data_IF_241746508991
#
_entry.id   IF_241746508991
#
_cell.length_a   1.000
_cell.length_b   1.000
_cell.length_c   1.000
_cell.angle_alpha   90.00
_cell.angle_beta   90.00
_cell.angle_gamma   90.00
#
_symmetry.space_group_name_H-M   'P 1'
#
loop_
_entity.id
_entity.type
_entity.pdbx_description
1 polymer ?
#
# COMPACT_ATOMS: atom_id res chain seq x y z
N UNK A 1 49.06 -33.03 -19.72
CA UNK A 1 47.00 -33.03 -19.37
C UNK A 1 46.32 -32.37 -18.78
N UNK A 2 45.61 -31.55 -19.30
CA UNK A 2 44.77 -30.30 -19.06
C UNK A 2 43.90 -30.95 -18.40
N UNK A 3 43.39 -30.38 -17.27
CA UNK A 3 42.07 -30.85 -16.89
C UNK A 3 41.75 -29.14 -17.08
N UNK A 4 40.47 -29.11 -17.35
CA UNK A 4 39.38 -28.34 -17.70
C UNK A 4 38.58 -27.09 -16.62
N UNK A 5 38.91 -26.03 -17.00
CA UNK A 5 38.03 -24.69 -16.37
C UNK A 5 36.77 -25.40 -16.58
N UNK A 6 35.39 -25.17 -16.17
CA UNK A 6 34.46 -24.99 -16.15
C UNK A 6 33.29 -25.10 -14.96
N UNK A 7 33.26 -24.01 -14.25
CA UNK A 7 32.25 -23.59 -13.75
C UNK A 7 31.20 -21.79 -13.59
N UNK A 8 31.42 -21.34 -14.94
CA UNK A 8 30.64 -20.36 -15.01
C UNK A 8 29.13 -20.69 -15.37
N UNK A 9 28.72 -20.55 -13.35
CA UNK A 9 27.45 -20.48 -13.27
C UNK A 9 26.93 -19.17 -12.99
N UNK A 10 25.92 -19.06 -13.92
CA UNK A 10 24.77 -17.95 -13.82
C UNK A 10 23.97 -17.30 -12.76
N UNK A 11 24.16 -17.21 -11.40
CA UNK A 11 23.93 -16.82 -10.30
C UNK A 11 23.74 -15.88 -9.47
N UNK A 12 24.83 -14.90 -10.34
CA UNK A 12 25.14 -13.80 -9.43
C UNK A 12 24.33 -12.72 -9.03
N UNK A 13 23.14 -12.33 -10.16
CA UNK A 13 22.62 -11.69 -10.54
C UNK A 13 20.99 -11.19 -9.75
N UNK A 14 20.63 -11.79 -8.86
CA UNK A 14 19.72 -12.00 -8.11
C UNK A 14 19.59 -11.41 -6.61
N UNK A 15 21.04 -11.21 -6.36
CA UNK A 15 20.66 -10.52 -4.88
C UNK A 15 22.28 -9.03 -5.01
N UNK A 16 20.88 -8.11 -5.08
CA UNK A 16 21.84 -6.82 -4.42
C UNK A 16 22.46 -6.89 -3.32
N UNK A 17 23.76 -6.16 -3.05
CA UNK A 17 23.67 -5.83 -1.58
C UNK A 17 23.20 -4.30 -1.28
N UNK A 18 22.70 -4.93 0.02
CA UNK A 18 22.29 -2.77 0.21
C UNK A 18 23.55 -2.30 0.91
N UNK A 19 23.51 -1.06 1.00
CA UNK A 19 24.31 -0.07 2.27
C UNK A 19 24.26 -0.19 3.65
N UNK A 20 25.03 -0.36 4.31
CA UNK A 20 24.21 -0.74 5.57
C UNK A 20 25.70 0.56 6.89
N UNK A 21 24.85 0.60 7.92
CA UNK A 21 25.42 1.78 8.54
C UNK A 21 25.37 1.22 9.93
N UNK A 22 25.84 1.96 10.53
CA UNK A 22 25.65 2.00 12.19
C UNK A 22 25.63 3.67 13.10
N UNK A 23 24.67 3.52 13.44
CA UNK A 23 24.78 4.95 14.22
C UNK A 23 24.76 4.94 15.94
N UNK A 24 25.09 5.43 16.63
CA UNK A 24 25.19 5.95 18.07
C UNK A 24 23.72 6.55 18.17
N UNK A 25 23.72 6.63 19.63
CA UNK A 25 22.70 7.38 20.20
C UNK A 25 22.01 9.08 19.38
N UNK A 26 23.35 9.47 19.24
CA UNK A 26 23.76 10.51 18.99
C UNK A 26 23.29 10.68 17.23
N UNK A 27 23.22 10.11 16.41
CA UNK A 27 23.27 9.69 15.54
C UNK A 27 24.11 10.18 14.60
N UNK A 28 25.74 9.48 15.08
CA UNK A 28 26.56 9.61 14.64
C UNK A 28 27.33 8.50 14.29
N UNK A 29 27.59 8.13 12.67
CA UNK A 29 28.74 7.13 12.51
C UNK A 29 29.49 6.49 13.34
N UNK A 30 28.93 4.76 13.51
CA UNK A 30 29.94 4.22 14.58
C UNK A 30 30.30 2.79 13.28
N UNK A 31 29.58 2.71 12.78
CA UNK A 31 29.66 1.30 11.15
C UNK A 31 29.55 1.97 9.98
N UNK A 32 30.25 1.32 8.92
CA UNK A 32 30.16 1.45 7.75
C UNK A 32 31.19 0.73 6.77
N UNK A 33 29.92 0.36 5.82
CA UNK A 33 30.28 -0.74 4.96
C UNK A 33 30.83 -0.05 3.43
N UNK A 34 31.23 -0.76 2.86
CA UNK A 34 31.81 -0.40 1.62
C UNK A 34 30.71 0.16 0.50
N UNK A 35 29.42 -0.32 0.53
CA UNK A 35 28.42 0.16 -0.37
C UNK A 35 27.93 1.63 0.37
N UNK A 36 28.21 1.97 1.73
CA UNK A 36 27.65 2.91 2.23
C UNK A 36 28.87 3.89 1.85
N UNK A 37 30.26 3.48 1.78
CA UNK A 37 30.97 5.04 1.16
C UNK A 37 31.15 5.03 0.37
N UNK A 38 30.18 4.55 -0.54
CA UNK A 38 29.75 4.79 -2.75
C UNK A 38 28.48 5.84 -2.37
N UNK A 39 27.83 5.37 -1.00
CA UNK A 39 26.43 6.39 -1.30
C UNK A 39 26.77 7.39 -0.96
N UNK A 40 27.32 7.81 0.50
CA UNK A 40 27.44 9.01 0.96
C UNK A 40 28.95 9.74 0.31
N UNK A 41 29.63 8.88 -0.54
CA UNK A 41 30.55 9.76 -1.50
C UNK A 41 31.67 10.11 -0.99
N UNK A 42 31.83 9.43 0.36
CA UNK A 42 33.05 9.11 0.96
C UNK A 42 33.35 8.00 1.62
N UNK A 43 35.16 8.01 1.80
CA UNK A 43 35.33 6.92 2.73
C UNK A 43 35.10 6.73 4.18
N UNK A 44 35.10 6.16 4.76
CA UNK A 44 34.99 5.65 6.04
C UNK A 44 35.26 6.23 7.26
N UNK A 45 36.82 6.34 7.03
CA UNK A 45 37.57 7.57 7.46
C UNK A 45 36.86 8.78 7.97
N UNK A 46 36.61 8.87 6.81
CA UNK A 46 35.77 10.48 6.79
C UNK A 46 34.02 10.77 7.61
N UNK A 47 33.66 9.16 7.31
CA UNK A 47 32.36 9.50 8.03
C UNK A 47 32.45 8.69 9.11
N UNK A 48 32.98 8.52 10.03
CA UNK A 48 33.21 7.85 11.64
C UNK A 48 33.22 8.61 12.60
N UNK A 49 32.25 8.69 12.82
CA UNK A 49 32.14 10.35 14.02
C UNK A 49 31.20 11.11 13.67
N UNK A 50 31.09 11.41 12.31
CA UNK A 50 30.24 12.73 11.78
C UNK A 50 28.53 12.44 12.18
N UNK A 51 27.97 13.21 12.15
CA UNK A 51 27.16 13.20 12.31
C UNK A 51 25.99 12.94 10.84
N UNK A 52 24.88 11.97 11.34
CA UNK A 52 23.73 11.73 9.86
C UNK A 52 23.30 12.89 9.25
N UNK A 53 22.89 14.41 10.35
CA UNK A 53 22.16 15.66 9.80
C UNK A 53 22.99 15.92 8.64
N UNK A 54 24.46 15.67 9.02
CA UNK A 54 25.27 16.58 7.83
C UNK A 54 24.82 16.14 6.32
N UNK A 55 24.09 14.86 6.32
CA UNK A 55 24.20 13.43 4.95
C UNK A 55 21.98 13.26 4.49
N UNK A 56 21.65 14.07 5.39
CA UNK A 56 20.19 14.38 5.37
C UNK A 56 19.85 16.01 4.96
N UNK A 57 18.77 15.93 4.66
CA UNK A 57 17.51 17.03 4.25
C UNK A 57 16.94 17.10 5.81
N UNK A 58 16.66 18.36 5.91
CA UNK A 58 15.74 18.71 7.72
C UNK A 58 14.63 17.99 7.98
N UNK A 59 13.88 18.03 6.84
CA UNK A 59 12.56 17.07 6.99
C UNK A 59 12.90 15.44 7.04
N UNK A 60 14.01 14.63 6.42
CA UNK A 60 14.31 13.23 7.04
C UNK A 60 15.07 13.32 7.59
N UNK A 61 15.98 14.37 8.47
CA UNK A 61 16.56 14.03 9.66
C UNK A 61 15.40 14.39 10.82
N UNK A 62 14.02 14.98 10.99
CA UNK A 62 13.17 15.10 11.76
C UNK A 62 12.62 14.25 11.91
N UNK A 63 12.40 13.55 10.74
CA UNK A 63 11.73 12.18 10.53
C UNK A 63 12.67 10.63 10.97
N UNK A 64 13.76 10.80 11.08
CA UNK A 64 15.02 9.87 11.33
C UNK A 64 14.17 10.05 12.98
N UNK A 65 14.93 11.22 13.24
CA UNK A 65 14.14 11.61 15.30
C UNK A 65 13.08 10.88 15.89
N UNK A 66 12.08 10.89 14.77
CA UNK A 66 10.90 10.79 15.62
C UNK A 66 10.82 8.97 15.57
N UNK A 67 11.42 8.64 14.65
CA UNK A 67 11.75 6.68 14.69
C UNK A 67 12.22 6.17 15.84
N UNK A 68 13.62 6.99 16.09
CA UNK A 68 14.66 6.78 17.12
C UNK A 68 14.47 6.77 18.30
N UNK A 69 13.10 7.80 19.25
CA UNK A 69 13.36 7.43 19.98
C UNK A 69 11.86 6.85 21.03
N UNK A 70 10.79 6.38 19.88
CA UNK A 70 9.58 6.58 20.34
C UNK A 70 9.61 5.10 20.47
N UNK A 71 10.50 4.32 21.17
CA UNK A 71 10.06 2.70 21.68
C UNK A 71 10.81 2.91 22.87
N UNK A 72 9.82 2.43 23.67
CA UNK A 72 9.98 2.21 25.09
C UNK A 72 11.59 0.66 25.23
N UNK A 73 12.24 1.07 26.03
CA UNK A 73 13.61 0.37 26.05
C UNK A 73 13.14 -0.98 26.48
N UNK A 74 13.92 -1.73 25.39
CA UNK A 74 14.11 -3.49 25.79
C UNK A 74 13.69 -4.72 24.87
N UNK A 75 12.77 -4.04 23.38
CA UNK A 75 12.47 -4.87 22.15
C UNK A 75 13.11 -4.60 21.11
N UNK A 76 13.45 -5.27 20.22
CA UNK A 76 13.79 -5.67 18.83
C UNK A 76 12.82 -4.95 18.13
N UNK A 77 12.78 -3.51 17.32
CA UNK A 77 12.03 -3.13 16.73
C UNK A 77 12.73 -2.86 14.89
N UNK A 78 11.68 -2.99 14.28
CA UNK A 78 12.37 -2.53 12.66
C UNK A 78 11.64 -1.78 12.35
N UNK A 79 11.65 -0.65 11.85
CA UNK A 79 10.82 0.92 11.18
C UNK A 79 11.62 0.74 9.55
N UNK A 80 10.41 1.01 8.42
CA UNK A 80 11.01 0.79 7.50
C UNK A 80 10.29 2.42 7.33
N UNK A 81 11.01 3.74 6.70
CA UNK A 81 10.41 4.72 6.05
C UNK A 81 11.20 4.93 4.90
N UNK A 82 10.85 6.43 4.54
CA UNK A 82 12.00 6.75 3.49
C UNK A 82 13.11 8.25 3.81
N UNK A 83 13.98 8.68 3.44
CA UNK A 83 14.33 9.59 3.69
C UNK A 83 15.34 9.96 2.12
N UNK A 84 15.51 11.77 2.23
CA UNK A 84 16.68 12.09 1.38
C UNK A 84 18.03 12.18 1.56
N UNK A 85 18.76 11.81 1.27
CA UNK A 85 20.16 11.72 1.61
C UNK A 85 21.19 12.60 0.88
N UNK A 86 21.70 13.61 1.14
CA UNK A 86 22.66 14.36 0.12
C UNK A 86 23.97 13.92 0.66
N UNK A 87 24.40 13.69 -0.28
CA UNK A 87 25.65 13.31 -0.92
C UNK A 87 27.41 14.17 -0.54
N UNK A 88 28.40 13.80 -0.25
CA UNK A 88 29.33 14.37 -0.36
C UNK A 88 29.75 15.64 -1.76
N UNK A 89 28.89 15.46 -2.77
CA UNK A 89 28.79 16.14 -4.21
C UNK A 89 27.58 16.63 -4.34
N UNK A 90 26.62 16.51 -2.91
CA UNK A 90 25.85 17.61 -2.61
C UNK A 90 24.39 17.34 -3.66
N UNK A 91 24.70 15.72 -4.55
CA UNK A 91 23.73 15.35 -5.16
C UNK A 91 22.41 14.21 -4.18
N UNK A 92 21.09 14.58 -4.35
CA UNK A 92 20.18 14.27 -3.41
C UNK A 92 19.87 12.73 -3.79
N UNK A 93 19.53 12.14 -3.06
CA UNK A 93 19.26 10.21 -2.70
C UNK A 93 18.01 10.16 -2.45
N UNK A 94 16.52 10.07 -3.09
CA UNK A 94 15.61 9.21 -1.97
C UNK A 94 16.05 7.98 -1.71
N UNK A 95 15.75 7.45 -0.70
CA UNK A 95 15.69 5.71 -0.29
C UNK A 95 15.22 5.56 1.00
N UNK A 96 14.69 4.09 0.39
CA UNK A 96 13.85 3.36 1.56
C UNK A 96 14.51 2.62 2.55
N UNK A 97 14.58 3.00 3.53
CA UNK A 97 15.20 2.73 4.56
C UNK A 97 14.63 1.51 5.60
N UNK A 98 15.37 0.64 6.27
CA UNK A 98 15.22 0.02 7.78
C UNK A 98 15.86 0.26 8.90
N UNK A 99 15.02 0.80 9.64
CA UNK A 99 15.84 1.02 11.09
C UNK A 99 15.80 0.28 11.86
N UNK A 100 16.63 -0.34 12.80
CA UNK A 100 16.56 -1.16 13.76
C UNK A 100 17.38 -0.90 15.08
N UNK A 101 17.30 -1.58 16.06
CA UNK A 101 17.98 -0.82 17.74
C UNK A 101 18.67 -2.62 17.48
N UNK A 102 19.93 -2.21 17.35
CA UNK A 102 20.66 -3.42 18.21
C UNK A 102 21.14 -3.40 19.62
N UNK A 103 20.66 -4.95 19.99
CA UNK A 103 21.26 -5.40 21.59
C UNK A 103 22.77 -6.12 21.62
N UNK A 104 23.81 -5.58 22.13
CA UNK A 104 24.73 -5.86 22.86
C UNK A 104 24.96 -6.64 24.25
N UNK A 105 24.64 -7.69 24.83
CA UNK A 105 24.31 -8.33 25.85
C UNK A 105 23.41 -7.89 26.85
N UNK A 106 22.01 -7.99 25.82
CA UNK A 106 20.76 -7.44 26.33
C UNK A 106 20.70 -5.47 26.42
N UNK A 107 21.96 -5.10 26.69
CA UNK A 107 21.96 -3.61 26.19
C UNK A 107 21.88 -2.91 24.68
N UNK A 108 20.97 -1.76 24.44
CA UNK A 108 20.95 -1.05 23.47
C UNK A 108 22.23 -0.41 23.12
N UNK A 109 22.82 -0.94 21.99
CA UNK A 109 24.28 -0.65 21.25
C UNK A 109 24.37 0.88 20.82
N UNK A 110 23.86 0.90 19.13
CA UNK A 110 23.60 1.67 18.27
C UNK A 110 22.33 1.16 17.33
N UNK A 111 21.68 2.30 16.44
CA UNK A 111 20.75 1.55 15.33
C UNK A 111 21.38 1.26 14.21
N UNK A 112 20.88 0.42 13.98
CA UNK A 112 21.07 -0.28 12.17
C UNK A 112 20.41 0.45 11.45
N UNK A 113 21.27 1.09 10.34
CA UNK A 113 19.90 1.21 8.94
C UNK A 113 20.34 0.66 7.89
N UNK A 114 20.12 -0.14 7.18
CA UNK A 114 19.68 -0.88 5.73
C UNK A 114 18.81 0.39 5.00
N UNK A 115 19.92 0.73 4.39
CA UNK A 115 19.86 1.50 2.77
C UNK A 115 19.21 0.55 1.70
N UNK A 116 18.17 0.54 1.41
CA UNK A 116 17.60 -0.45 0.22
C UNK A 116 17.98 0.57 -0.77
N UNK A 117 19.00 0.45 -1.73
CA UNK A 117 18.99 1.06 -2.73
C UNK A 117 17.44 0.69 -3.62
N UNK A 118 16.60 1.95 -3.92
CA UNK A 118 15.95 1.60 -4.23
C UNK A 118 15.93 0.82 -5.46
N UNK A 119 14.89 -0.04 -6.34
CA UNK A 119 14.89 -0.55 -7.51
C UNK A 119 15.12 0.54 -8.50
N UNK A 120 16.43 1.00 -9.25
CA UNK A 120 16.52 1.45 -10.00
C UNK A 120 14.82 1.79 -10.48
N UNK A 121 14.54 2.44 -10.65
CA UNK A 121 13.22 2.51 -11.41
C UNK A 121 14.31 2.32 -12.74
N UNK A 122 13.98 1.24 -13.36
CA UNK A 122 14.15 1.07 -14.69
C UNK A 122 13.27 1.89 -15.43
N UNK A 123 13.94 2.96 -16.22
CA UNK A 123 13.28 3.82 -16.59
C UNK A 123 12.31 3.18 -17.60
N UNK A 124 11.12 2.27 -17.24
CA UNK A 124 10.23 1.65 -17.92
C UNK A 124 9.28 2.71 -17.50
N UNK A 125 8.96 2.90 -18.62
CA UNK A 125 7.73 4.01 -19.15
C UNK A 125 6.48 3.15 -19.13
N UNK A 126 6.37 1.94 -17.91
CA UNK A 126 5.06 1.06 -17.45
C UNK A 126 5.07 1.28 -16.21
N UNK A 127 4.40 2.57 -15.72
CA UNK A 127 2.94 2.17 -14.84
C UNK A 127 3.31 2.20 -13.45
N UNK A 128 3.70 2.77 -12.95
CA UNK A 128 3.58 3.18 -11.51
C UNK A 128 1.84 2.84 -11.23
N UNK A 129 1.31 1.58 -10.81
CA UNK A 129 0.07 1.00 -11.48
C UNK A 129 -0.99 1.40 -10.97
N UNK A 130 -1.02 2.83 -11.13
CA UNK A 130 -2.15 3.81 -10.92
C UNK A 130 -3.00 3.18 -9.12
N UNK A 131 -3.18 2.16 -9.06
CA UNK A 131 -4.04 1.16 -7.94
C UNK A 131 -2.75 0.97 -6.91
N UNK A 132 -1.55 1.13 -6.92
CA UNK A 132 -0.32 0.69 -6.24
C UNK A 132 -0.27 1.42 -4.69
N UNK A 133 -0.99 2.57 -4.68
CA UNK A 133 -1.17 3.69 -3.64
C UNK A 133 -2.50 2.87 -2.76
N UNK A 134 -3.72 2.15 -3.17
CA UNK A 134 -4.08 2.11 -2.80
C UNK A 134 -4.90 0.92 -1.42
N UNK A 135 -3.89 -0.05 -1.96
CA UNK A 135 -3.19 -1.03 -0.20
C UNK A 135 -2.73 -0.44 0.97
N UNK A 136 -2.19 0.81 0.51
CA UNK A 136 -1.48 1.37 1.15
C UNK A 136 -2.56 2.56 2.48
N UNK A 137 -3.46 3.11 1.29
CA UNK A 137 -4.10 3.86 2.09
C UNK A 137 -5.16 2.83 2.86
N UNK A 138 -5.55 1.70 2.44
CA UNK A 138 -6.49 0.74 2.75
C UNK A 138 -5.97 0.37 4.12
N UNK A 139 -4.82 0.09 4.22
CA UNK A 139 -4.37 -0.70 5.40
C UNK A 139 -4.13 0.32 6.34
N UNK A 140 -3.88 1.42 5.89
CA UNK A 140 -3.71 2.64 7.03
C UNK A 140 -5.28 3.00 7.98
N UNK A 141 -6.33 2.99 6.92
CA UNK A 141 -7.69 3.71 7.28
C UNK A 141 -7.99 2.30 8.33
N UNK A 142 -7.99 0.73 7.60
CA UNK A 142 -8.40 0.15 8.26
C UNK A 142 -7.89 -0.18 9.93
N UNK A 143 -6.72 0.49 10.13
CA UNK A 143 -5.40 0.20 11.13
C UNK A 143 -6.23 1.41 12.03
N UNK A 144 -6.77 1.91 11.54
CA UNK A 144 -7.65 3.60 12.76
C UNK A 144 -8.95 3.35 13.22
N UNK A 145 -9.65 2.14 12.30
CA UNK A 145 -10.91 1.46 12.90
C UNK A 145 -11.20 1.11 14.04
N UNK A 146 -12.03 2.10 14.98
CA UNK A 146 -11.89 1.91 16.53
C UNK A 146 -12.87 0.88 16.96
N UNK A 147 -13.91 1.22 16.29
CA UNK A 147 -15.77 0.45 16.62
C UNK A 147 -16.38 0.70 15.64
N UNK A 148 -16.44 1.50 14.79
CA UNK A 148 -17.59 1.67 13.26
C UNK A 148 -16.74 1.95 11.87
N UNK A 149 -16.94 1.18 10.83
CA UNK A 149 -16.45 1.68 9.53
C UNK A 149 -17.01 2.42 9.09
N UNK A 150 -16.02 3.86 8.76
CA UNK A 150 -17.05 5.13 7.72
C UNK A 150 -16.32 4.42 6.34
N UNK A 151 -17.72 4.12 6.06
CA UNK A 151 -17.48 3.56 4.66
C UNK A 151 -17.89 4.20 3.88
N UNK A 152 -17.98 5.76 3.89
CA UNK A 152 -18.22 6.69 3.20
C UNK A 152 -16.80 7.58 2.86
N UNK A 153 -15.67 6.99 3.81
CA UNK A 153 -13.98 7.91 3.81
C UNK A 153 -13.68 6.73 2.98
N UNK A 154 -14.11 5.66 3.50
CA UNK A 154 -13.70 3.78 2.57
C UNK A 154 -13.63 4.30 1.13
N UNK A 155 -14.86 3.98 0.56
CA UNK A 155 -15.20 4.66 -0.72
C UNK A 155 -14.21 6.12 -1.18
N UNK A 156 -14.26 6.90 -0.34
CA UNK A 156 -13.45 8.11 -0.93
C UNK A 156 -11.79 7.94 -1.29
N UNK A 157 -11.55 6.55 -0.53
CA UNK A 157 -9.90 5.96 -1.04
C UNK A 157 -9.58 5.61 -2.50
N UNK A 158 -10.72 5.17 -3.14
CA UNK A 158 -10.90 4.92 -4.29
C UNK A 158 -10.71 5.71 -5.20
N UNK A 159 -11.16 7.29 -4.55
CA UNK A 159 -10.89 7.99 -5.89
C UNK A 159 -9.13 8.89 -5.61
N UNK A 160 -8.68 7.97 -4.85
CA UNK A 160 -7.57 8.50 -5.22
C UNK A 160 -7.14 8.25 -6.50
N UNK A 161 -7.34 7.46 -6.90
CA UNK A 161 -7.17 7.12 -8.56
C UNK A 161 -7.80 7.36 -9.50
N UNK A 162 -7.03 8.10 -10.49
CA UNK A 162 -8.04 9.00 -11.51
C UNK A 162 -8.84 8.29 -12.31
N UNK A 163 -8.35 6.25 -12.53
CA UNK A 163 -9.00 6.05 -13.74
C UNK A 163 -10.39 5.32 -12.63
N UNK A 164 -10.34 5.38 -11.33
CA UNK A 164 -11.84 5.09 -11.01
C UNK A 164 -12.37 6.30 -11.10
N UNK A 165 -13.75 6.24 -11.46
CA UNK A 165 -15.01 6.94 -11.57
C UNK A 165 -15.93 7.19 -10.08
N UNK A 166 -16.48 5.88 -9.60
CA UNK A 166 -16.94 5.82 -8.85
C UNK A 166 -16.79 4.98 -8.08
N UNK A 167 -16.92 4.26 -6.89
CA UNK A 167 -16.74 2.96 -6.20
C UNK A 167 -17.88 2.99 -4.90
N UNK A 168 -18.64 1.98 -4.85
CA UNK A 168 -19.13 1.91 -3.66
C UNK A 168 -19.18 0.31 -2.88
N UNK A 169 -20.23 0.15 -1.80
CA UNK A 169 -19.75 -0.77 -1.24
C UNK A 169 -21.18 -0.85 -0.74
N UNK A 170 -21.60 -2.49 -0.92
CA UNK A 170 -22.53 -2.67 -0.64
C UNK A 170 -22.52 -3.92 0.57
N UNK A 171 -23.78 -4.16 1.50
CA UNK A 171 -23.71 -5.45 2.56
C UNK A 171 -25.10 -6.35 1.59
N UNK A 172 -24.59 -7.71 1.76
CA UNK A 172 -25.74 -8.70 1.39
C UNK A 172 -26.08 -9.06 2.28
N UNK A 173 -27.78 -8.80 2.11
CA UNK A 173 -28.92 -9.24 2.89
C UNK A 173 -29.91 -10.36 2.35
N UNK A 174 -30.21 -11.05 3.34
CA UNK A 174 -30.62 -12.67 2.60
C UNK A 174 -31.20 -12.54 1.17
N UNK A 175 -31.89 -11.44 0.21
CA UNK A 175 -32.36 -11.70 -0.99
C UNK A 175 -32.31 -9.87 -1.35
N UNK A 176 -31.43 -9.49 -0.95
CA UNK A 176 -30.60 -7.80 -1.52
C UNK A 176 -29.42 -7.46 -1.46
N UNK A 177 -29.03 -6.51 -1.93
CA UNK A 177 -28.06 -5.60 -2.11
C UNK A 177 -28.11 -4.38 -1.10
N UNK A 178 -27.85 -4.22 0.06
CA UNK A 178 -27.76 -2.72 0.88
C UNK A 178 -26.82 -1.61 0.42
N UNK A 179 -26.88 -1.05 0.21
CA UNK A 179 -25.56 0.35 -0.17
C UNK A 179 -25.49 0.91 0.91
N UNK A 180 -24.32 0.29 1.48
CA UNK A 180 -23.26 1.45 2.45
C UNK A 180 -23.32 2.40 2.55
N UNK A 181 -22.25 2.48 1.18
CA UNK A 181 -21.53 3.99 0.95
C UNK A 181 -21.31 3.56 -0.71
N UNK A 182 -21.24 5.07 -1.74
CA UNK A 182 -20.37 5.37 -2.61
C UNK A 182 -19.63 6.86 -2.55
N UNK A 183 -18.93 6.76 -3.39
CA UNK A 183 -18.14 8.10 -3.90
C UNK A 183 -18.22 8.26 -4.99
N UNK A 184 -17.64 9.03 -6.16
CA UNK A 184 -17.35 9.30 -7.37
C UNK A 184 -16.73 10.59 -7.55
N UNK A 185 -15.89 10.91 -8.47
CA UNK A 185 -15.43 11.94 -9.09
C UNK A 185 -15.82 12.85 -9.41
N UNK A 186 -16.17 14.28 -9.46
CA UNK A 186 -16.94 15.56 -10.03
C UNK A 186 -16.61 15.42 -12.16
N UNK A 187 -17.42 13.96 -12.24
CA UNK A 187 -17.11 13.90 -13.75
C UNK A 187 -18.08 14.49 -14.62
N UNK A 188 -17.73 14.32 -15.58
CA UNK A 188 -18.78 15.16 -16.10
C UNK A 188 -20.23 14.20 -16.55
N UNK A 189 -21.19 15.39 -16.80
CA UNK A 189 -22.75 14.75 -16.39
C UNK A 189 -22.65 14.12 -17.73
N UNK A 190 -23.08 13.19 -17.07
CA UNK A 190 -23.34 11.79 -18.45
C UNK A 190 -22.68 10.17 -17.98
N UNK A 191 -21.26 10.45 -17.26
CA UNK A 191 -20.64 8.87 -16.67
C UNK A 191 -21.46 8.80 -15.60
N UNK A 192 -22.07 9.41 -14.58
CA UNK A 192 -22.63 8.55 -13.55
C UNK A 192 -23.80 7.65 -13.67
N UNK A 193 -23.54 6.58 -13.63
CA UNK A 193 -24.72 5.25 -13.43
C UNK A 193 -24.77 5.68 -11.49
N UNK A 194 -26.10 5.12 -11.40
CA UNK A 194 -27.05 5.46 -9.83
C UNK A 194 -26.80 4.00 -9.36
N UNK A 195 -25.96 3.70 -7.74
CA UNK A 195 -25.59 2.79 -7.46
C UNK A 195 -26.70 2.65 -6.50
N UNK A 196 -27.76 2.82 -6.60
CA UNK A 196 -29.13 2.61 -5.90
C UNK A 196 -30.41 2.06 -6.39
N UNK A 197 -30.05 1.82 -7.72
CA UNK A 197 -30.61 1.31 -8.81
C UNK A 197 -30.29 -0.13 -8.89
N UNK A 198 -31.05 -1.71 -8.16
CA UNK A 198 -31.18 -2.80 -8.34
C UNK A 198 -30.67 -3.00 -9.39
N UNK A 199 -29.81 -4.51 -9.58
CA UNK A 199 -29.01 -4.61 -10.76
C UNK A 199 -28.94 -5.90 -10.56
N UNK A 200 -29.59 -7.32 -10.85
CA UNK A 200 -29.63 -8.25 -10.37
C UNK A 200 -27.96 -9.36 -10.58
N UNK A 201 -27.53 -8.81 -11.49
CA UNK A 201 -26.52 -9.53 -11.99
C UNK A 201 -25.49 -9.38 -11.11
N UNK A 202 -25.17 -8.10 -10.11
CA UNK A 202 -24.46 -8.07 -9.02
C UNK A 202 -24.94 -8.31 -7.85
N UNK A 203 -26.34 -8.58 -7.51
CA UNK A 203 -26.89 -9.49 -6.15
C UNK A 203 -26.25 -11.21 -6.37
N UNK A 204 -26.55 -11.31 -8.10
CA UNK A 204 -26.24 -12.76 -8.53
C UNK A 204 -24.27 -13.18 -8.00
N UNK A 205 -23.90 -12.06 -8.62
CA UNK A 205 -22.41 -12.14 -7.90
C UNK A 205 -21.71 -12.41 -6.84
N UNK A 206 -22.30 -11.11 -5.99
CA UNK A 206 -22.19 -11.68 -4.78
C UNK A 206 -22.67 -13.01 -4.06
N UNK A 207 -23.96 -13.74 -4.50
CA UNK A 207 -24.33 -15.07 -3.90
C UNK A 207 -23.21 -16.32 -4.30
N UNK A 208 -22.80 -15.92 -5.53
CA UNK A 208 -22.23 -17.13 -6.31
C UNK A 208 -20.99 -17.17 -5.35
N UNK A 209 -20.25 -15.77 -4.98
CA UNK A 209 -19.05 -15.32 -4.76
C UNK A 209 -18.20 -15.55 -5.93
N UNK A 210 -18.72 -14.35 -7.10
CA UNK A 210 -18.13 -14.67 -7.97
C UNK A 210 -17.67 -13.30 -8.70
N UNK A 211 -17.03 -12.63 -9.19
CA UNK A 211 -16.77 -11.44 -9.70
C UNK A 211 -17.68 -11.29 -11.19
N UNK A 212 -18.51 -9.83 -11.28
CA UNK A 212 -19.05 -9.47 -12.53
C UNK A 212 -18.56 -8.39 -12.83
N UNK A 213 -18.01 -8.22 -14.38
CA UNK A 213 -17.92 -7.48 -15.06
C UNK A 213 -18.51 -6.86 -16.12
N UNK A 214 -18.62 -6.24 -16.61
CA UNK A 214 -19.48 -5.43 -17.50
C UNK A 214 -18.80 -4.16 -18.69
N UNK A 215 -18.70 -4.19 -19.59
CA UNK A 215 -18.26 -3.05 -20.62
C UNK A 215 -18.74 -2.01 -21.07
N UNK A 216 -19.08 -0.69 -21.30
CA UNK A 216 -19.88 0.12 -21.60
C UNK A 216 -19.31 1.39 -22.69
N UNK A 217 -20.10 1.31 -23.60
CA UNK A 217 -19.18 2.36 -24.44
C UNK A 217 -20.49 3.94 -24.03
N UNK A 218 -19.96 5.04 -23.20
CA UNK A 218 -21.21 6.30 -23.00
C UNK A 218 -20.34 7.16 -23.35
N UNK A 219 -21.50 7.43 -24.42
CA UNK A 219 -21.58 8.79 -25.11
C UNK A 219 -21.37 10.29 -24.05
N UNK A 220 -20.30 11.06 -23.89
CA UNK A 220 -20.93 12.33 -23.69
C UNK A 220 -21.87 13.50 -23.82
N UNK A 221 -22.90 13.57 -23.28
CA UNK A 221 -24.09 14.31 -23.74
C UNK A 221 -23.27 15.67 -24.65
N UNK A 222 -23.91 15.96 -25.53
CA UNK A 222 -23.36 17.29 -26.14
C UNK A 222 -23.24 18.56 -25.41
N UNK A 223 -22.17 18.61 -25.37
CA UNK A 223 -22.06 20.36 -25.99
C UNK A 223 -20.46 21.02 -26.18
N UNK A 224 -19.43 20.13 -26.02
CA UNK A 224 -18.06 20.23 -26.56
C UNK A 224 -17.54 18.59 -27.04
N UNK A 225 -16.91 18.54 -28.12
CA UNK A 225 -16.36 17.68 -28.39
C UNK A 225 -16.82 15.90 -27.96
N UNK A 226 -17.76 15.26 -28.37
CA UNK A 226 -18.53 13.78 -28.37
C UNK A 226 -17.55 12.88 -28.18
N UNK A 227 -16.44 12.80 -26.93
CA UNK A 227 -15.66 11.72 -26.90
C UNK A 227 -16.62 10.54 -25.82
N UNK A 228 -16.40 9.28 -26.95
CA UNK A 228 -17.33 8.33 -26.64
C UNK A 228 -16.14 7.79 -25.50
N UNK A 229 -16.24 7.24 -24.14
CA UNK A 229 -15.83 6.94 -22.83
C UNK A 229 -16.22 5.39 -22.70
N UNK A 230 -14.86 4.67 -22.99
CA UNK A 230 -15.26 3.06 -22.42
C UNK A 230 -14.97 3.07 -21.11
N UNK A 231 -15.88 2.78 -20.10
CA UNK A 231 -16.18 2.25 -18.90
C UNK A 231 -16.32 0.75 -18.57
N UNK A 232 -15.81 0.31 -17.71
CA UNK A 232 -16.05 -0.87 -17.28
C UNK A 232 -16.52 -0.98 -15.43
N UNK A 233 -17.77 -1.55 -15.67
CA UNK A 233 -19.09 -1.80 -14.37
C UNK A 233 -18.33 -3.18 -13.87
N UNK A 234 -17.73 -3.03 -12.38
CA UNK A 234 -17.19 -4.44 -11.93
C UNK A 234 -17.83 -4.47 -10.44
N UNK A 235 -18.14 -5.68 -10.17
CA UNK A 235 -18.54 -5.63 -8.64
C UNK A 235 -18.25 -7.07 -8.72
N UNK A 236 -17.23 -7.18 -6.94
CA UNK A 236 -16.08 -7.57 -6.46
C UNK A 236 -17.08 -8.13 -5.14
N UNK A 237 -16.86 -9.56 -5.13
CA UNK A 237 -17.03 -10.46 -4.01
C UNK A 237 -16.63 -9.67 -2.27
N UNK A 238 -17.08 -9.23 -1.96
CA UNK A 238 -16.62 -9.18 -0.14
C UNK A 238 -16.46 -10.71 0.80
N UNK A 239 -15.63 -11.12 0.59
CA UNK A 239 -15.87 -12.24 1.50
C UNK A 239 -14.95 -12.86 2.92
N UNK A 240 -15.17 -13.94 3.87
CA UNK A 240 -14.32 -13.88 4.40
C UNK A 240 -14.50 -15.37 4.82
N UNK A 241 -13.13 -16.61 4.75
CA UNK A 241 -13.68 -17.96 4.68
C UNK A 241 -14.54 -18.38 3.68
N UNK A 242 -14.86 -17.84 2.41
CA UNK A 242 -15.29 -18.66 1.63
C UNK A 242 -16.83 -18.10 1.49
N UNK A 243 -17.32 -17.08 3.12
CA UNK A 243 -18.92 -16.59 2.99
C UNK A 243 -18.84 -14.85 2.17
N UNK A 244 -19.79 -14.94 1.48
CA UNK A 244 -19.82 -13.62 1.07
C UNK A 244 -20.59 -13.10 1.74
N UNK A 245 -20.89 -11.36 2.26
CA UNK A 245 -20.88 -10.49 2.93
C UNK A 245 -21.65 -9.62 2.49
N UNK A 246 -20.77 -8.94 1.44
CA UNK A 246 -20.87 -7.72 0.18
C UNK A 246 -20.46 -7.60 -0.69
N UNK A 247 -20.51 -6.81 -1.20
CA UNK A 247 -19.80 -6.34 -3.03
C UNK A 247 -19.46 -4.76 -2.94
N UNK A 248 -18.10 -5.33 -3.31
CA UNK A 248 -17.19 -3.82 -3.70
C UNK A 248 -17.47 -3.90 -5.37
N UNK A 249 -18.64 -2.53 -5.77
CA UNK A 249 -18.73 -2.08 -6.94
C UNK A 249 -17.68 -0.55 -7.08
N UNK A 250 -17.07 -1.12 -8.76
CA UNK A 250 -15.99 -0.05 -9.43
C UNK A 250 -16.48 0.29 -10.44
N UNK A 251 -16.42 1.57 -10.87
CA UNK A 251 -16.49 2.16 -12.49
C UNK A 251 -15.18 2.55 -12.82
N UNK A 252 -14.65 2.39 -13.92
CA UNK A 252 -13.05 2.67 -14.48
C UNK A 252 -13.28 2.49 -16.06
N UNK A 253 -11.88 3.80 -15.90
CA UNK A 253 -11.94 3.57 -17.72
C UNK A 253 -11.13 2.73 -18.30
N UNK A 254 -10.29 1.74 -17.68
CA UNK A 254 -9.54 1.02 -18.43
C UNK A 254 -9.61 -0.70 -17.79
N UNK A 255 -10.37 -1.31 -18.65
CA UNK A 255 -10.81 -2.78 -18.67
C UNK A 255 -9.04 -3.72 -18.64
N UNK A 256 -8.22 -3.30 -18.20
CA UNK A 256 -7.16 -4.18 -18.87
C UNK A 256 -7.59 -5.35 -17.33
N UNK A 257 -7.14 -6.74 -17.69
CA UNK A 257 -7.15 -7.28 -16.98
C UNK A 257 -6.25 -7.42 -15.88
N UNK A 258 -5.27 -6.66 -15.61
CA UNK A 258 -4.15 -6.37 -14.57
C UNK A 258 -5.50 -5.40 -13.27
N UNK A 259 -6.14 -4.70 -14.08
CA UNK A 259 -6.64 -2.89 -13.03
C UNK A 259 -7.48 -4.62 -12.43
N UNK A 260 -8.71 -5.29 -12.86
CA UNK A 260 -9.93 -6.02 -12.46
C UNK A 260 -9.14 -6.73 -11.55
N UNK A 261 -7.81 -7.76 -12.02
CA UNK A 261 -6.92 -8.77 -11.23
C UNK A 261 -6.86 -8.01 -9.25
N UNK A 262 -6.31 -7.01 -9.74
CA UNK A 262 -5.74 -6.19 -8.60
C UNK A 262 -7.02 -5.83 -7.99
N UNK A 263 -7.89 -4.90 -8.62
CA UNK A 263 -9.29 -4.54 -7.85
C UNK A 263 -10.35 -5.74 -7.30
N UNK A 264 -9.84 -6.82 -7.86
CA UNK A 264 -10.26 -8.16 -7.48
C UNK A 264 -9.46 -8.60 -5.53
N UNK A 265 -8.08 -8.85 -5.61
CA UNK A 265 -6.94 -8.57 -4.83
C UNK A 265 -7.86 -7.70 -3.66
N UNK A 266 -7.88 -6.65 -3.84
CA UNK A 266 -8.11 -5.28 -3.11
C UNK A 266 -9.54 -5.70 -2.02
N UNK A 267 -10.87 -6.04 -3.47
CA UNK A 267 -11.66 -6.72 -2.64
C UNK A 267 -11.71 -7.85 -1.53
N UNK A 268 -10.53 -8.66 -2.39
CA UNK A 268 -10.83 -10.06 -1.17
C UNK A 268 -9.63 -9.65 0.49
N UNK A 269 -9.24 -9.05 0.24
CA UNK A 269 -8.58 -7.97 1.43
C UNK A 269 -9.70 -7.83 2.70
N UNK A 270 -10.32 -6.72 2.02
CA UNK A 270 -11.30 -5.63 2.42
C UNK A 270 -12.41 -7.06 2.91
N UNK A 271 -12.69 -7.73 2.27
CA UNK A 271 -13.80 -8.67 2.41
C UNK A 271 -13.49 -9.82 3.59
N UNK A 272 -11.97 -9.81 4.15
CA UNK A 272 -12.19 -10.42 5.15
C UNK A 272 -11.31 -9.53 6.22
N UNK A 273 -10.91 -8.18 5.81
CA UNK A 273 -10.76 -7.16 7.24
C UNK A 273 -11.64 -6.54 7.60
N UNK A 274 -12.98 -6.17 7.36
CA UNK A 274 -14.06 -5.79 7.47
C UNK A 274 -15.43 -6.71 7.87
N UNK A 275 -15.42 -7.97 7.80
CA UNK A 275 -15.79 -8.99 7.75
C UNK A 275 -16.75 -8.42 9.43
N UNK A 276 -16.13 -8.53 10.79
CA UNK A 276 -16.34 -8.78 12.03
C UNK A 276 -17.23 -7.10 11.98
N UNK A 277 -17.15 -6.29 11.12
CA UNK A 277 -17.80 -4.94 11.12
C UNK A 277 -19.39 -4.81 10.57
N UNK A 278 -19.29 -5.45 9.32
CA UNK A 278 -20.37 -5.93 8.62
C UNK A 278 -21.25 -6.46 8.73
N UNK A 279 -20.80 -7.91 9.26
CA UNK A 279 -21.85 -9.12 9.80
C UNK A 279 -22.39 -8.87 11.25
N UNK A 280 -23.70 -8.11 11.89
CA UNK A 280 -23.55 -7.87 12.63
C UNK A 280 -23.93 -10.02 13.64
N UNK A 281 -22.48 -9.36 14.63
CA UNK A 281 -22.41 -10.71 15.23
C UNK A 281 -23.69 -10.53 15.80
N UNK A 282 -24.41 -11.70 15.90
CA UNK A 282 -25.65 -12.40 16.36
C UNK A 282 -24.82 -12.92 17.62
N UNK A 283 -24.56 -12.44 18.43
CA UNK A 283 -23.89 -12.64 19.87
C UNK A 283 -25.75 -13.00 20.56
N UNK A 284 -25.79 -13.72 20.75
CA UNK A 284 -27.32 -13.34 21.53
C UNK A 284 -26.49 -13.15 23.27
N UNK A 285 -27.10 -11.51 23.13
CA UNK A 285 -26.78 -11.19 24.56
C UNK A 285 -27.65 -12.38 25.56
N UNK A 286 -26.07 -12.90 26.27
CA UNK A 286 -26.61 -13.93 27.08
C UNK A 286 -27.15 -12.34 28.57
N UNK A 287 -28.39 -12.58 28.57
CA UNK A 287 -29.16 -11.61 29.66
C UNK A 287 -28.50 -12.46 30.98
N UNK A 288 -27.69 -11.29 31.47
CA UNK A 288 -27.24 -11.63 32.81
C UNK A 288 -28.12 -11.46 33.60
N UNK A 289 -29.07 -13.03 33.91
CA UNK A 289 -30.13 -13.02 34.96
C UNK A 289 -29.41 -12.85 36.42
N UNK A 290 -29.83 -11.24 36.82
CA UNK A 290 -28.95 -11.04 38.29
C UNK A 290 -29.52 -12.31 39.23
N UNK A 291 -28.68 -12.48 39.91
CA UNK A 291 -28.89 -13.45 41.22
C UNK A 291 -28.10 -12.72 42.43
#
# INVERSE_FOLDING_TARGET
MNRETAAKGTEGEKSRRCAVIKIDFNCRFVYIDEYAERLFGLPSENLFGRSMKDFLDEESYTLLLSVLPSQNHYESFFEATRLTLIDARGDRHELDIIISLNFIAGNPANYQIIFSPLNERVPNEQSASEYGEIPHLLISYISMIEKDVDWQKLCGLFMAVENILQAGIYRLHHDDLELLAQNYHKAPSGIRIDFGKRNKNFFDAAVKNYPYVESKLINAKKNDDSTAVNIVDSGFPLSHNGQCWGLLRVIYKDGSTENRDRLNEIAAFLGNALYMYAVELSVPRLEAEAV
#
